data_IF_583937449660
#
_entry.id   IF_583937449660
#
_cell.length_a   1.000
_cell.length_b   1.000
_cell.length_c   1.000
_cell.angle_alpha   90.00
_cell.angle_beta   90.00
_cell.angle_gamma   90.00
#
_symmetry.space_group_name_H-M   'P 1'
#
loop_
_entity.id
_entity.type
_entity.pdbx_description
1 polymer ?
#
# COMPACT_ATOMS: atom_id res chain seq x y z
N UNK A 1 -8.73 -42.30 19.37
CA UNK A 1 -9.50 -41.16 18.76
C UNK A 1 -8.73 -40.94 17.71
N UNK A 2 -9.42 -41.08 15.89
CA UNK A 2 -9.05 -41.40 14.86
C UNK A 2 -7.98 -40.20 14.03
N UNK A 3 -6.57 -40.20 13.52
CA UNK A 3 -5.67 -39.39 13.58
C UNK A 3 -6.22 -38.42 11.90
N UNK A 4 -7.32 -38.97 11.41
CA UNK A 4 -7.74 -37.71 10.50
C UNK A 4 -8.78 -37.19 11.04
N UNK A 5 -9.29 -37.00 11.90
CA UNK A 5 -10.17 -36.33 12.77
C UNK A 5 -9.31 -35.11 13.02
N UNK A 6 -7.94 -35.05 13.97
CA UNK A 6 -6.91 -34.48 14.22
C UNK A 6 -6.28 -33.31 12.86
N UNK A 7 -5.74 -34.03 12.32
CA UNK A 7 -5.56 -33.37 10.55
C UNK A 7 -6.56 -32.17 10.19
N UNK A 8 -7.74 -32.82 10.18
CA UNK A 8 -9.18 -32.07 9.96
C UNK A 8 -8.97 -30.85 10.60
N UNK A 9 -8.90 -30.82 11.93
CA UNK A 9 -8.77 -29.96 13.17
C UNK A 9 -7.97 -28.93 13.53
N UNK A 10 -6.20 -29.21 12.65
CA UNK A 10 -5.01 -28.19 12.63
C UNK A 10 -5.17 -28.34 11.14
N UNK A 11 -5.62 -28.25 9.86
CA UNK A 11 -6.08 -27.37 9.31
C UNK A 11 -7.19 -26.10 9.11
N UNK A 12 -7.62 -26.59 9.74
CA UNK A 12 -9.13 -25.68 10.00
C UNK A 12 -9.04 -24.56 10.79
N UNK A 13 -7.57 -25.13 12.01
CA UNK A 13 -7.22 -24.03 13.00
C UNK A 13 -6.39 -23.20 12.34
N UNK A 14 -5.17 -23.60 11.18
CA UNK A 14 -4.55 -22.52 10.60
C UNK A 14 -4.94 -21.75 9.43
N UNK A 15 -6.22 -22.34 9.07
CA UNK A 15 -7.29 -21.43 7.99
C UNK A 15 -7.87 -19.80 8.79
N UNK A 16 -7.99 -20.37 9.62
CA UNK A 16 -8.57 -19.52 10.75
C UNK A 16 -7.55 -18.71 11.22
N UNK A 17 -6.56 -19.04 11.72
CA UNK A 17 -5.65 -18.41 11.92
C UNK A 17 -4.69 -17.21 11.22
N UNK A 18 -4.87 -17.28 9.63
CA UNK A 18 -3.57 -16.98 8.66
C UNK A 18 -4.84 -15.42 8.96
N UNK A 19 -3.92 -14.68 9.00
CA UNK A 19 -4.63 -12.97 9.11
C UNK A 19 -4.68 -12.85 7.45
N UNK A 20 -6.33 -12.59 7.39
CA UNK A 20 -6.71 -12.23 5.82
C UNK A 20 -6.18 -10.54 5.27
N UNK A 21 -5.24 -10.36 4.71
CA UNK A 21 -5.03 -9.19 4.53
C UNK A 21 -5.37 -8.54 3.27
N UNK A 22 -6.63 -8.06 3.67
CA UNK A 22 -7.15 -7.21 2.39
C UNK A 22 -6.55 -6.45 1.66
N UNK A 23 -5.78 -6.39 0.61
CA UNK A 23 -5.15 -5.54 -0.28
C UNK A 23 -6.13 -5.13 -1.22
N UNK A 24 -5.94 -3.83 -1.38
CA UNK A 24 -6.72 -2.41 -1.84
C UNK A 24 -5.65 -1.87 -2.65
N UNK A 25 -5.85 -1.25 -4.10
CA UNK A 25 -5.41 -0.29 -4.49
C UNK A 25 -5.98 1.20 -4.53
N UNK A 26 -4.91 1.99 -3.87
CA UNK A 26 -5.18 3.51 -3.94
C UNK A 26 -4.49 4.21 -5.47
N UNK A 27 -5.56 4.75 -6.44
CA UNK A 27 -4.77 4.97 -7.94
C UNK A 27 -5.48 6.14 -8.12
N UNK A 28 -5.18 7.05 -9.05
CA UNK A 28 -4.93 8.15 -9.80
C UNK A 28 -4.44 8.97 -10.55
N UNK A 29 -3.87 9.82 -10.80
CA UNK A 29 -3.40 10.87 -12.09
C UNK A 29 -3.10 11.96 -11.40
N UNK A 30 -1.75 12.19 -11.93
CA UNK A 30 -0.78 13.88 -11.65
C UNK A 30 -1.04 14.48 -12.47
N UNK A 31 -1.66 15.72 -12.62
CA UNK A 31 -1.68 16.45 -13.80
C UNK A 31 -1.25 17.82 -13.40
N UNK A 32 -0.10 18.29 -13.88
CA UNK A 32 0.08 20.20 -14.02
C UNK A 32 -1.36 20.99 -13.93
N UNK A 33 -1.45 22.48 -13.63
CA UNK A 33 -2.17 23.51 -14.06
C UNK A 33 -3.09 23.40 -15.73
N UNK A 34 -1.97 22.90 -16.60
CA UNK A 34 -2.29 23.17 -17.99
C UNK A 34 -3.38 21.18 -18.12
N UNK A 35 -3.03 20.59 -17.38
CA UNK A 35 -3.72 19.24 -17.39
C UNK A 35 -2.65 18.41 -18.14
N UNK A 36 -1.47 18.62 -18.10
CA UNK A 36 -0.63 17.75 -19.07
C UNK A 36 -0.26 17.13 -17.56
N UNK A 37 0.23 15.75 -18.23
CA UNK A 37 0.30 14.41 -17.28
C UNK A 37 2.10 14.64 -16.50
N UNK A 38 1.97 14.62 -15.13
CA UNK A 38 3.51 14.69 -14.49
C UNK A 38 3.63 13.21 -14.23
N UNK A 39 4.71 12.73 -14.66
CA UNK A 39 5.34 11.34 -14.29
C UNK A 39 6.85 11.67 -13.74
N UNK A 40 7.29 10.52 -13.13
CA UNK A 40 8.01 10.73 -12.36
C UNK A 40 7.83 11.32 -10.79
N UNK A 41 6.63 11.70 -10.74
CA UNK A 41 6.30 12.36 -9.46
C UNK A 41 5.92 10.99 -8.41
N UNK A 42 6.57 11.76 -7.15
CA UNK A 42 6.29 10.55 -5.87
C UNK A 42 4.98 10.44 -5.09
N UNK A 43 4.69 9.50 -5.26
CA UNK A 43 3.42 9.86 -4.15
C UNK A 43 3.20 8.99 -2.98
N UNK A 44 3.47 9.76 -1.84
CA UNK A 44 3.50 9.16 -1.00
C UNK A 44 2.05 9.45 0.44
N UNK A 45 1.85 7.97 1.32
CA UNK A 45 0.55 8.07 1.27
C UNK A 45 1.12 7.57 2.85
N UNK A 46 -0.01 8.43 3.79
CA UNK A 46 0.71 8.90 5.67
C UNK A 46 -0.72 8.34 5.96
N UNK A 47 -0.49 7.70 7.49
CA UNK A 47 -1.57 7.21 8.38
C UNK A 47 -1.34 8.65 9.15
N UNK A 48 -2.73 8.67 9.80
CA UNK A 48 -3.18 10.03 10.83
C UNK A 48 -2.34 10.38 12.06
N UNK A 49 -1.33 9.44 12.33
CA UNK A 49 -0.47 9.99 12.92
C UNK A 49 1.37 10.69 12.02
N UNK A 50 0.79 10.58 10.41
CA UNK A 50 1.58 11.25 9.60
C UNK A 50 2.62 10.58 9.34
N UNK A 51 2.63 9.17 9.81
CA UNK A 51 3.46 8.15 9.57
C UNK A 51 3.41 7.60 8.12
N UNK A 52 5.18 7.85 7.04
CA UNK A 52 4.62 7.51 5.80
C UNK A 52 4.45 5.47 6.09
N UNK A 53 3.60 5.38 5.02
CA UNK A 53 3.58 3.66 4.67
C UNK A 53 3.72 3.17 3.75
N UNK A 54 3.30 3.93 2.80
CA UNK A 54 3.60 3.11 1.08
C UNK A 54 3.76 4.67 0.30
N UNK A 55 4.65 4.12 -0.80
CA UNK A 55 4.93 5.14 -1.94
C UNK A 55 5.32 4.89 -3.30
N UNK A 56 4.85 5.71 -4.16
CA UNK A 56 5.27 4.72 -5.27
C UNK A 56 5.55 6.00 -6.41
N UNK A 57 5.74 6.25 -7.89
CA UNK A 57 5.60 7.07 -8.71
C UNK A 57 4.63 7.00 -9.99
N UNK A 58 4.45 8.25 -9.97
CA UNK A 58 3.49 8.10 -11.60
C UNK A 58 4.14 7.87 -12.98
N UNK A 59 3.51 7.35 -13.97
CA UNK A 59 4.11 6.47 -15.06
C UNK A 59 4.54 7.49 -15.73
N UNK A 60 4.56 7.84 -17.16
CA UNK A 60 5.08 8.85 -18.03
C UNK A 60 3.66 9.43 -18.60
N UNK A 61 2.47 8.74 -18.18
CA UNK A 61 0.91 9.44 -18.62
C UNK A 61 0.36 9.85 -16.79
N UNK A 62 1.45 9.98 -16.14
CA UNK A 62 1.06 10.77 -14.94
C UNK A 62 0.01 9.42 -13.89
N UNK A 63 -0.23 8.01 -14.45
CA UNK A 63 -0.95 7.38 -13.57
C UNK A 63 0.19 7.06 -12.06
N UNK A 64 -0.45 6.53 -11.21
CA UNK A 64 -0.51 6.29 -9.76
C UNK A 64 -1.09 4.77 -9.81
N UNK A 65 -0.23 4.09 -9.55
CA UNK A 65 -1.12 3.01 -8.44
C UNK A 65 -0.66 2.21 -7.40
N UNK A 66 -1.04 2.25 -6.09
CA UNK A 66 -0.32 2.39 -4.62
C UNK A 66 -0.89 1.26 -3.99
N UNK A 67 -0.19 0.11 -3.88
CA UNK A 67 -1.44 -0.93 -2.98
C UNK A 67 -1.04 -1.00 -1.46
N UNK A 68 -2.37 -0.87 -0.91
CA UNK A 68 -2.57 -0.42 0.63
C UNK A 68 -3.59 -1.89 1.18
N UNK A 69 -3.14 -1.98 2.62
CA UNK A 69 -3.74 -2.92 3.52
C UNK A 69 -4.93 -1.64 4.33
N UNK A 70 -5.75 -2.73 5.01
CA UNK A 70 -6.51 -1.87 6.23
C UNK A 70 -5.42 -1.48 7.21
N UNK A 71 -4.62 -2.39 7.62
CA UNK A 71 -3.33 -1.65 8.45
C UNK A 71 -2.67 -0.51 7.87
N UNK A 72 -2.39 -0.60 6.67
CA UNK A 72 -1.94 0.48 6.70
C UNK A 72 -2.36 2.44 7.01
N UNK A 73 -3.66 1.76 7.35
CA UNK A 73 -4.42 3.35 7.84
C UNK A 73 -4.18 4.54 7.17
N UNK A 74 -4.62 4.70 5.85
CA UNK A 74 -4.05 5.80 5.03
C UNK A 74 -4.92 6.92 5.16
N UNK A 75 -4.65 8.18 5.83
CA UNK A 75 -5.45 8.97 5.96
C UNK A 75 -5.09 10.60 5.07
N UNK A 76 -3.96 10.21 4.18
CA UNK A 76 -3.42 11.45 3.40
C UNK A 76 -2.15 11.39 2.11
N UNK A 77 -2.15 11.79 1.13
CA UNK A 77 -1.62 11.69 0.38
C UNK A 77 -0.73 13.22 -0.02
N UNK A 78 0.35 12.80 -0.01
CA UNK A 78 1.08 14.13 -0.96
C UNK A 78 1.72 13.44 -2.08
N UNK A 79 2.38 14.64 -2.77
CA UNK A 79 2.98 14.55 -3.67
C UNK A 79 4.55 15.30 -4.08
N UNK A 80 5.49 14.82 -4.68
CA UNK A 80 6.75 15.68 -4.44
C UNK A 80 7.55 14.84 -5.52
N UNK A 81 8.50 15.99 -6.36
CA UNK A 81 9.25 15.88 -7.06
C UNK A 81 10.45 14.98 -7.22
N UNK A 82 11.09 14.98 -5.73
CA UNK A 82 11.97 14.50 -5.16
C UNK A 82 12.00 13.07 -4.93
N UNK A 83 12.64 11.80 -5.32
CA UNK A 83 12.67 10.17 -4.72
C UNK A 83 12.84 10.39 -3.17
N UNK A 84 12.26 9.48 -2.35
CA UNK A 84 12.68 9.32 -1.13
C UNK A 84 14.01 9.30 -1.15
N UNK A 85 14.45 10.08 -0.35
CA UNK A 85 16.31 9.97 0.17
C UNK A 85 15.93 8.27 1.35
N UNK A 86 16.50 7.26 0.92
CA UNK A 86 17.15 6.38 2.19
C UNK A 86 17.40 7.16 3.28
N UNK A 87 16.91 7.29 4.18
CA UNK A 87 17.90 7.98 5.36
C UNK A 87 17.45 6.91 6.65
N UNK A 88 18.72 6.48 6.59
CA UNK A 88 19.09 4.92 7.69
C UNK A 88 18.52 5.72 8.81
N UNK A 89 17.29 4.33 8.96
CA UNK A 89 16.28 4.22 10.53
C UNK A 89 17.32 4.38 11.57
N UNK A 90 17.21 5.33 12.40
CA UNK A 90 17.09 5.03 13.77
C UNK A 90 15.85 4.19 14.97
#
# INVERSE_FOLDING_TARGET
>A
MSLTKHIGMVVLALLIALPLSAQTTLSGMVRDESGKALGNVMVRAYNQHKKLKRYTQTNRQGEFRLATTAHDSISSITLHDEAIQAGTGE
#
